data_IF_304594370133
#
_entry.id   IF_304594370133
#
_cell.length_a   1.000
_cell.length_b   1.000
_cell.length_c   1.000
_cell.angle_alpha   90.00
_cell.angle_beta   90.00
_cell.angle_gamma   90.00
#
_symmetry.space_group_name_H-M   'P 1'
#
loop_
_entity.id
_entity.type
_entity.pdbx_description
1 polymer ?
#
# COMPACT_ATOMS: atom_id res chain seq x y z
N UNK A 1 6.68 4.63 -4.02
CA UNK A 1 5.73 4.52 -2.65
C UNK A 1 6.28 5.59 -1.75
N UNK A 2 5.23 6.19 -1.44
CA UNK A 2 5.34 7.28 -0.87
C UNK A 2 5.78 7.45 0.95
N UNK A 3 5.45 6.24 1.00
CA UNK A 3 6.40 6.04 2.48
C UNK A 3 7.95 6.14 2.69
N UNK A 4 8.40 5.16 1.63
CA UNK A 4 9.78 5.16 1.41
C UNK A 4 10.57 6.85 1.07
N UNK A 5 9.43 7.92 0.52
CA UNK A 5 10.51 8.97 0.12
C UNK A 5 10.50 9.79 1.56
N UNK A 6 9.64 9.84 2.44
CA UNK A 6 9.86 10.04 3.52
C UNK A 6 10.40 9.46 4.93
N UNK A 7 10.31 8.26 4.67
CA UNK A 7 10.85 7.19 5.88
C UNK A 7 11.83 6.47 5.43
N UNK A 8 12.56 6.36 3.92
CA UNK A 8 13.49 5.31 3.65
C UNK A 8 14.55 5.98 3.65
N UNK A 9 15.78 4.83 3.31
CA UNK A 9 16.99 5.15 3.81
C UNK A 9 17.67 6.10 1.99
N UNK A 10 18.30 6.84 2.43
CA UNK A 10 19.17 7.91 1.45
C UNK A 10 20.41 7.06 1.37
N UNK A 11 20.93 6.14 1.78
CA UNK A 11 22.50 5.98 2.25
C UNK A 11 22.36 3.83 2.36
N UNK A 12 23.64 3.19 2.06
CA UNK A 12 23.58 1.85 2.53
C UNK A 12 23.56 1.91 3.67
N UNK A 13 22.60 1.09 4.77
CA UNK A 13 23.00 0.78 6.06
C UNK A 13 22.27 1.82 7.11
N UNK A 14 21.70 2.98 6.84
CA UNK A 14 20.92 4.15 7.23
C UNK A 14 19.82 3.09 8.22
N UNK A 15 19.95 3.57 9.52
CA UNK A 15 18.91 3.20 10.42
C UNK A 15 17.46 3.50 10.16
N UNK A 16 17.17 4.44 9.08
CA UNK A 16 15.80 4.90 9.44
C UNK A 16 15.30 4.16 8.71
N UNK A 17 15.40 2.73 7.62
CA UNK A 17 15.52 1.80 7.15
C UNK A 17 14.08 0.73 8.30
N UNK A 18 14.37 1.02 9.20
CA UNK A 18 13.79 -0.11 10.20
C UNK A 18 12.07 0.50 10.69
N UNK A 19 12.03 1.87 10.42
CA UNK A 19 10.95 2.55 11.10
C UNK A 19 10.30 2.25 9.43
N UNK A 20 10.65 2.88 8.20
CA UNK A 20 10.51 2.61 6.95
C UNK A 20 9.72 1.06 6.70
N UNK A 21 10.53 0.19 7.29
CA UNK A 21 10.00 -1.49 7.47
C UNK A 21 8.94 -1.55 8.10
N UNK A 22 8.30 -1.19 9.20
CA UNK A 22 7.54 -1.20 9.98
C UNK A 22 6.14 -0.54 9.05
N UNK A 23 6.35 0.87 8.68
CA UNK A 23 5.21 1.44 8.75
C UNK A 23 4.74 0.70 7.22
N UNK A 24 5.26 0.27 6.57
CA UNK A 24 5.46 -0.55 5.03
C UNK A 24 4.92 -1.75 5.48
N UNK A 25 4.84 -2.10 6.40
CA UNK A 25 4.31 -3.82 6.89
C UNK A 25 2.97 -3.47 7.53
N UNK A 26 2.67 -2.35 7.66
CA UNK A 26 1.07 -1.96 8.39
C UNK A 26 0.70 -1.49 7.38
N UNK A 27 0.94 -0.99 6.18
CA UNK A 27 0.10 -0.82 4.94
C UNK A 27 0.20 -2.01 4.35
N UNK A 28 0.78 -3.05 4.33
CA UNK A 28 0.69 -4.44 3.67
C UNK A 28 0.03 -5.23 4.06
N UNK A 29 -0.17 -5.21 5.69
CA UNK A 29 -1.26 -6.07 6.82
C UNK A 29 -2.69 -5.36 6.24
N UNK A 30 -2.85 -4.07 6.60
CA UNK A 30 -4.02 -3.02 6.11
C UNK A 30 -4.81 -3.54 5.08
N UNK A 31 -3.44 -3.71 3.58
CA UNK A 31 -3.95 -3.63 2.36
C UNK A 31 -4.87 -5.02 1.99
N UNK A 32 -4.27 -6.36 2.87
CA UNK A 32 -3.93 -7.79 2.43
C UNK A 32 -5.67 -8.17 3.57
N UNK A 33 -5.78 -7.69 4.60
CA UNK A 33 -7.01 -7.53 5.32
C UNK A 33 -8.45 -6.72 4.66
N UNK A 34 -8.24 -5.96 3.84
CA UNK A 34 -9.26 -4.79 3.70
C UNK A 34 -9.80 -5.56 2.06
N UNK A 35 -8.54 -6.17 1.65
CA UNK A 35 -8.66 -6.13 -0.03
C UNK A 35 -8.74 -8.24 -0.09
N UNK A 36 -7.99 -8.69 1.04
CA UNK A 36 -8.27 -10.30 0.98
C UNK A 36 -7.11 -10.74 -0.25
N UNK A 37 -6.18 -10.09 -0.38
CA UNK A 37 -4.82 -10.98 -0.46
C UNK A 37 -3.94 -9.23 -1.20
N UNK A 38 -2.96 -9.53 -1.53
CA UNK A 38 -1.82 -8.58 -2.07
C UNK A 38 -0.95 -8.34 -3.81
N UNK A 39 -1.50 -9.77 -3.86
CA UNK A 39 -0.80 -10.09 -5.22
C UNK A 39 -2.21 -9.65 -6.52
N UNK A 40 -2.18 -8.88 -7.08
CA UNK A 40 -3.69 -8.43 -8.06
C UNK A 40 -3.68 -9.73 -9.16
N UNK A 41 -2.57 -10.64 -9.09
CA UNK A 41 -3.39 -11.84 -10.13
C UNK A 41 -4.30 -12.63 -9.29
N UNK A 42 -4.06 -12.74 -7.95
CA UNK A 42 -4.83 -13.70 -7.13
C UNK A 42 -6.06 -12.64 -6.74
N UNK A 43 -6.41 -10.85 -6.69
CA UNK A 43 -7.31 -10.44 -6.36
C UNK A 43 -8.22 -9.98 -7.73
N UNK A 44 -7.74 -10.69 -8.62
CA UNK A 44 -8.20 -10.33 -10.30
C UNK A 44 -8.46 -11.67 -10.91
N UNK A 45 -8.61 -12.98 -10.57
CA UNK A 45 -8.11 -14.31 -11.09
C UNK A 45 -9.95 -14.14 -10.91
N UNK A 46 -10.07 -14.51 -12.32
CA UNK A 46 -11.24 -14.92 -13.15
C UNK A 46 -12.22 -13.69 -13.34
N UNK A 47 -11.23 -12.42 -13.83
CA UNK A 47 -12.01 -11.17 -14.05
C UNK A 47 -11.33 -10.39 -15.16
N UNK A 48 -13.00 -10.80 -16.30
CA UNK A 48 -12.01 -9.80 -17.31
C UNK A 48 -11.04 -8.80 -17.13
N UNK A 49 -10.10 -8.79 -18.00
CA UNK A 49 -9.34 -7.18 -17.81
C UNK A 49 -9.47 -5.60 -18.29
N UNK A 50 -10.62 -5.58 -19.12
CA UNK A 50 -11.46 -4.40 -19.09
C UNK A 50 -12.52 -4.13 -18.92
N UNK A 51 -12.74 -5.08 -18.09
CA UNK A 51 -14.77 -5.04 -17.49
C UNK A 51 -14.65 -4.02 -16.34
N UNK A 52 -16.10 -3.64 -15.91
CA UNK A 52 -16.60 -2.37 -15.59
C UNK A 52 -16.29 -3.02 -13.88
N UNK A 53 -16.26 -4.01 -13.55
CA UNK A 53 -16.49 -4.52 -12.58
C UNK A 53 -14.64 -4.44 -12.20
N UNK A 54 -13.84 -5.11 -12.79
CA UNK A 54 -12.56 -5.17 -12.33
C UNK A 54 -12.03 -3.78 -11.79
N UNK A 55 -12.57 -2.94 -12.77
CA UNK A 55 -12.02 -1.46 -12.99
C UNK A 55 -12.16 -1.20 -11.58
N UNK A 56 -13.79 -1.06 -11.17
CA UNK A 56 -14.25 -0.63 -9.96
C UNK A 56 -13.77 -1.06 -8.92
N UNK A 57 -13.82 -2.41 -9.36
CA UNK A 57 -12.27 -3.20 -7.67
C UNK A 57 -10.82 -2.50 -7.39
N UNK A 58 -10.78 -2.33 -8.42
CA UNK A 58 -9.13 -1.55 -8.52
C UNK A 58 -8.87 -0.05 -8.32
N UNK A 59 -10.57 0.36 -8.43
CA UNK A 59 -10.71 2.07 -8.01
C UNK A 59 -10.50 1.79 -6.56
N UNK A 60 -11.41 1.07 -6.03
CA UNK A 60 -11.34 0.88 -4.41
C UNK A 60 -10.38 0.06 -3.65
N UNK A 61 -9.61 -0.46 -4.51
CA UNK A 61 -8.00 -0.91 -3.74
C UNK A 61 -7.32 0.24 -3.92
N UNK A 62 -7.29 1.04 -4.86
CA UNK A 62 -6.29 2.35 -5.16
C UNK A 62 -7.67 3.26 -3.68
N UNK A 63 -8.23 3.52 -3.57
CA UNK A 63 -9.21 4.48 -2.74
C UNK A 63 -8.26 4.17 -1.31
N UNK A 64 -8.58 2.82 -0.77
CA UNK A 64 -7.91 2.37 0.83
C UNK A 64 -6.58 2.57 0.67
N UNK A 65 -5.79 2.35 -0.02
CA UNK A 65 -4.46 2.34 -0.34
C UNK A 65 -4.06 4.11 -0.23
N UNK A 66 -4.17 4.65 -0.95
CA UNK A 66 -4.47 6.13 -0.75
C UNK A 66 -4.56 7.13 0.65
N UNK A 67 -5.78 6.43 0.95
CA UNK A 67 -6.35 7.07 2.46
C UNK A 67 -5.61 6.34 3.49
N UNK A 68 -5.04 5.35 3.43
CA UNK A 68 -4.43 4.89 4.70
C UNK A 68 -2.74 5.17 4.52
N UNK A 69 -2.52 5.58 3.16
CA UNK A 69 -0.72 6.02 3.15
C UNK A 69 -0.77 7.59 3.68
N UNK A 70 -2.00 8.29 3.13
CA UNK A 70 -2.05 9.30 3.55
C UNK A 70 -2.40 9.74 5.24
N UNK A 71 -2.90 8.48 6.26
CA UNK A 71 -3.16 8.78 7.38
C UNK A 71 -1.34 8.43 8.20
N UNK A 72 -0.98 7.59 7.07
CA UNK A 72 0.56 7.14 7.95
C UNK A 72 1.03 8.66 7.49
N UNK A 73 1.43 8.60 6.62
CA UNK A 73 2.23 10.14 6.36
C UNK A 73 1.82 11.01 7.22
N UNK A 74 0.90 11.49 7.86
CA UNK A 74 0.12 12.63 8.70
C UNK A 74 0.54 12.28 9.66
N UNK A 75 0.09 11.01 10.40
CA UNK A 75 0.22 10.66 11.76
C UNK A 75 1.89 10.95 12.05
N UNK A 76 3.12 10.57 11.45
CA UNK A 76 4.57 10.65 11.23
C UNK A 76 4.99 11.28 11.07
N UNK A 77 4.44 12.49 10.28
CA UNK A 77 4.98 13.83 10.23
C UNK A 77 4.20 14.84 11.04
N UNK A 78 3.15 14.90 11.80
CA UNK A 78 2.84 15.75 12.96
C UNK A 78 3.88 15.69 14.05
#
# INVERSE_FOLDING_TARGET
MCIGYFFGRTTPGDPKIGRCFELTNELHDYFKETCGGTCCRVLTKGMEKDSPERKAQCTRFVEATVSKVAEIVLRELD
#
